data_IF_350794464841
#
_entry.id   IF_350794464841
#
_cell.length_a   1.000
_cell.length_b   1.000
_cell.length_c   1.000
_cell.angle_alpha   90.00
_cell.angle_beta   90.00
_cell.angle_gamma   90.00
#
_symmetry.space_group_name_H-M   'P 1'
#
loop_
_entity.id
_entity.type
_entity.pdbx_description
1 polymer ?
#
# COMPACT_ATOMS: atom_id res chain seq x y z
N UNK A 1 -3.93 17.91 -3.22
CA UNK A 1 -3.75 16.53 -3.78
C UNK A 1 -2.27 16.03 -3.34
N UNK A 2 -1.82 15.07 -2.69
CA UNK A 2 -1.02 14.31 -3.28
C UNK A 2 -0.62 13.28 -4.67
N UNK A 3 -0.11 13.15 -5.39
CA UNK A 3 0.38 12.41 -6.59
C UNK A 3 0.27 11.20 -6.61
N UNK A 4 -0.52 10.66 -7.03
CA UNK A 4 -0.45 8.83 -6.75
C UNK A 4 0.85 8.16 -6.88
N UNK A 5 2.12 9.16 -7.82
CA UNK A 5 3.19 8.66 -7.65
C UNK A 5 3.87 8.60 -6.12
N UNK A 6 3.73 9.96 -5.54
CA UNK A 6 3.78 10.11 -4.52
C UNK A 6 3.79 8.92 -3.22
N UNK A 7 2.55 8.82 -3.03
CA UNK A 7 1.21 7.99 -2.15
C UNK A 7 2.16 6.33 -2.64
N UNK A 8 2.53 6.25 -3.84
CA UNK A 8 3.27 4.75 -4.55
C UNK A 8 4.24 4.66 -3.97
N UNK A 9 5.29 5.72 -3.65
CA UNK A 9 6.87 5.65 -3.49
C UNK A 9 6.13 5.58 -2.11
N UNK A 10 5.71 5.87 -0.98
CA UNK A 10 5.38 5.67 0.06
C UNK A 10 4.96 4.30 0.58
N UNK A 11 4.59 3.99 0.10
CA UNK A 11 3.77 2.37 0.15
C UNK A 11 4.61 1.13 0.02
N UNK A 12 5.20 1.51 -1.44
CA UNK A 12 6.32 0.98 -1.61
C UNK A 12 7.68 0.90 -1.13
N UNK A 13 8.27 2.18 -0.08
CA UNK A 13 9.00 2.24 0.95
C UNK A 13 8.48 1.33 2.45
N UNK A 14 7.43 1.15 2.49
CA UNK A 14 6.44 0.50 3.73
C UNK A 14 6.38 -0.98 3.34
N UNK A 15 6.26 -1.30 2.46
CA UNK A 15 5.62 -2.17 1.61
C UNK A 15 6.09 -3.73 2.56
N UNK A 16 7.70 -3.81 2.35
CA UNK A 16 8.04 -4.78 3.07
C UNK A 16 8.21 -5.27 4.12
N UNK A 17 7.53 -4.21 5.37
CA UNK A 17 7.21 -4.09 6.48
C UNK A 17 5.96 -4.64 7.03
N UNK A 18 4.76 -4.47 5.76
CA UNK A 18 3.44 -5.00 6.03
C UNK A 18 3.51 -6.37 5.05
N UNK A 19 4.45 -7.10 4.38
CA UNK A 19 3.95 -8.56 3.60
C UNK A 19 4.49 -9.47 4.76
N UNK A 20 3.14 -10.20 4.40
CA UNK A 20 3.06 -11.31 5.56
C UNK A 20 3.95 -12.24 5.86
N UNK A 21 4.28 -12.70 6.22
CA UNK A 21 5.34 -14.51 6.60
C UNK A 21 3.98 -14.99 5.87
N UNK A 22 3.20 -15.28 6.09
CA UNK A 22 2.07 -16.64 5.03
C UNK A 22 2.39 -16.51 4.36
N UNK A 23 2.85 -17.19 3.15
CA UNK A 23 3.11 -17.27 1.54
C UNK A 23 1.67 -17.36 0.83
N UNK A 24 0.30 -17.84 1.73
CA UNK A 24 -0.81 -18.12 1.09
C UNK A 24 -1.41 -16.83 1.19
N UNK A 25 -1.34 -15.45 1.75
CA UNK A 25 -1.61 -14.30 1.51
C UNK A 25 -1.61 -14.02 -0.05
N UNK A 26 -2.60 -13.12 -0.80
CA UNK A 26 -2.30 -13.04 -2.24
C UNK A 26 -3.16 -11.46 -1.99
N UNK A 27 -3.41 -10.69 -0.97
CA UNK A 27 -3.92 -9.36 -0.71
C UNK A 27 -3.60 -8.63 0.47
N UNK A 28 -2.82 -7.71 0.27
CA UNK A 28 -2.06 -6.97 1.06
C UNK A 28 -2.93 -5.44 1.17
N UNK A 29 -3.59 -5.11 2.31
CA UNK A 29 -3.37 -3.69 2.41
C UNK A 29 -3.39 -3.31 3.39
N UNK A 30 -2.66 -1.86 3.59
CA UNK A 30 -2.49 -1.36 5.05
C UNK A 30 -2.66 0.27 4.75
N UNK A 31 -2.92 0.80 5.97
CA UNK A 31 -3.09 3.01 6.23
C UNK A 31 -2.12 3.10 6.67
N UNK A 32 -1.74 4.05 5.59
CA UNK A 32 -0.63 5.24 5.62
C UNK A 32 -0.93 6.43 6.20
N UNK A 33 -0.42 7.45 7.18
CA UNK A 33 -0.57 8.89 7.41
C UNK A 33 0.72 9.76 6.43
N UNK A 34 0.48 10.13 5.74
CA UNK A 34 1.17 11.38 5.27
C UNK A 34 1.08 12.91 6.04
N UNK A 35 2.19 13.21 6.88
CA UNK A 35 2.13 14.77 7.49
C UNK A 35 2.12 15.57 6.34
N UNK A 36 1.19 16.82 6.89
CA UNK A 36 0.52 16.83 8.31
C UNK A 36 -0.60 16.26 8.84
N UNK A 37 -1.57 15.38 7.82
CA UNK A 37 -2.84 15.39 8.52
C UNK A 37 -3.57 14.30 7.50
N UNK A 38 -2.74 13.88 6.37
CA UNK A 38 -3.71 13.18 5.18
C UNK A 38 -4.12 11.42 5.75
N UNK A 39 -4.34 10.63 5.29
CA UNK A 39 -4.74 9.07 5.51
C UNK A 39 -4.85 8.65 4.49
N UNK A 40 -4.01 7.44 3.67
CA UNK A 40 -4.32 6.57 2.61
C UNK A 40 -4.32 5.32 2.90
N UNK A 41 -5.43 4.83 2.88
CA UNK A 41 -5.29 3.24 2.28
C UNK A 41 -4.74 2.47 0.80
N UNK A 42 -3.96 1.53 0.90
CA UNK A 42 -3.34 1.11 -0.19
C UNK A 42 -3.89 -0.29 -0.43
N UNK A 43 -4.15 -0.94 -1.80
CA UNK A 43 -3.93 -2.33 -1.57
C UNK A 43 -3.29 -2.37 -2.70
N UNK A 44 -2.23 -3.93 -2.45
CA UNK A 44 -1.45 -4.82 -3.22
C UNK A 44 -2.37 -6.03 -3.13
N UNK A 45 -2.16 -6.46 -4.50
CA UNK A 45 -2.27 -8.02 -5.06
C UNK A 45 -0.71 -9.01 -5.34
N UNK A 46 -0.48 -9.95 -5.20
CA UNK A 46 0.42 -10.99 -4.89
C UNK A 46 0.27 -11.51 -6.51
N UNK A 47 0.80 -10.83 -7.53
CA UNK A 47 0.82 -11.87 -8.78
C UNK A 47 1.32 -13.04 -8.82
N UNK A 48 1.21 -13.54 -10.52
CA UNK A 48 1.86 -14.79 -10.50
C UNK A 48 3.23 -15.04 -10.03
N UNK A 49 4.37 -14.63 -9.78
CA UNK A 49 5.74 -14.29 -9.99
C UNK A 49 6.11 -14.09 -8.58
N UNK A 50 5.14 -14.00 -7.63
CA UNK A 50 4.69 -13.85 -5.86
C UNK A 50 5.88 -12.58 -5.95
N UNK A 51 5.28 -11.39 -6.67
CA UNK A 51 5.74 -10.23 -6.08
C UNK A 51 4.09 -9.26 -5.81
N UNK A 52 4.28 -8.37 -4.78
CA UNK A 52 3.32 -7.27 -4.63
C UNK A 52 3.35 -6.41 -5.86
N UNK A 53 1.80 -6.46 -6.47
CA UNK A 53 1.96 -5.52 -7.52
C UNK A 53 0.57 -3.94 -6.59
N UNK A 54 0.63 -2.91 -6.72
CA UNK A 54 0.02 -1.88 -6.13
C UNK A 54 -1.24 -1.95 -7.12
N UNK A 55 -2.56 -2.38 -6.57
CA UNK A 55 -3.51 -2.51 -6.99
C UNK A 55 -4.73 -1.04 -7.27
N UNK A 56 -4.27 -0.70 -6.19
CA UNK A 56 -4.58 1.12 -6.26
C UNK A 56 -4.91 1.72 -4.68
N UNK A 57 -5.07 3.16 -4.32
CA UNK A 57 -5.41 3.87 -2.85
C UNK A 57 -6.69 4.19 -3.18
N UNK A 58 -7.35 4.73 -1.68
CA UNK A 58 -8.62 6.02 -1.62
C UNK A 58 -7.73 6.70 -0.41
N UNK A 59 -8.03 7.88 -0.57
CA UNK A 59 -7.88 8.63 0.68
C UNK A 59 -8.54 8.41 2.30
N UNK A 60 -8.22 8.00 2.99
CA UNK A 60 -8.90 7.45 4.30
C UNK A 60 -9.42 8.87 5.07
N UNK A 61 -10.34 9.54 4.66
CA UNK A 61 -10.67 10.69 4.98
C UNK A 61 -11.72 10.39 6.39
N UNK A 62 -11.08 10.58 7.51
CA UNK A 62 -11.98 10.89 8.62
C UNK A 62 -12.78 12.13 8.64
#
# INVERSE_FOLDING_TARGET
MHPESQIKLIADTLLPGFIPKNATEKELSFHFTIPPNKSYKVWYEKNAKNEWVFTGFEPAEH
#
